data_IF_185940703253
#
_entry.id   IF_185940703253
#
_cell.length_a   1.000
_cell.length_b   1.000
_cell.length_c   1.000
_cell.angle_alpha   90.00
_cell.angle_beta   90.00
_cell.angle_gamma   90.00
#
_symmetry.space_group_name_H-M   'P 1'
#
loop_
_entity.id
_entity.type
_entity.pdbx_description
1 polymer ?
#
# COMPACT_ATOMS: atom_id res chain seq x y z
N UNK A 1 -19.13 -9.48 -7.41
CA UNK A 1 -18.17 -7.92 -6.80
C UNK A 1 -17.67 -8.46 -5.51
N UNK A 2 -16.27 -8.41 -5.17
CA UNK A 2 -15.85 -8.57 -3.54
C UNK A 2 -16.30 -7.51 -2.82
N UNK A 3 -16.25 -7.76 -1.58
CA UNK A 3 -16.73 -6.79 -0.38
C UNK A 3 -15.00 -6.25 0.08
N UNK A 4 -14.59 -5.01 -0.87
CA UNK A 4 -13.82 -4.56 -0.46
C UNK A 4 -13.63 -3.33 0.98
N UNK A 5 -14.72 -2.91 1.72
CA UNK A 5 -15.02 -2.28 2.75
C UNK A 5 -14.63 -3.50 3.76
N UNK A 6 -13.61 -2.93 4.53
CA UNK A 6 -13.24 -3.91 6.12
C UNK A 6 -12.18 -3.99 6.35
N UNK A 7 -11.72 -4.48 7.07
CA UNK A 7 -10.50 -4.72 7.83
C UNK A 7 -9.66 -5.73 7.74
N UNK A 8 -8.45 -5.71 7.31
CA UNK A 8 -7.47 -7.26 6.92
C UNK A 8 -5.94 -6.69 7.73
N UNK A 9 -5.79 -7.66 8.35
CA UNK A 9 -4.89 -8.34 8.90
C UNK A 9 -3.95 -9.16 8.48
N UNK A 10 -2.46 -8.61 8.18
CA UNK A 10 -1.33 -9.41 7.59
C UNK A 10 -0.99 -11.14 8.10
N UNK A 11 -1.14 -11.68 7.10
CA UNK A 11 -1.18 -13.27 7.69
C UNK A 11 0.39 -13.84 7.16
N UNK A 12 0.99 -13.16 6.05
CA UNK A 12 2.00 -13.47 5.17
C UNK A 12 3.05 -12.25 4.77
N UNK A 13 4.43 -11.77 4.51
CA UNK A 13 4.92 -11.40 3.58
C UNK A 13 6.18 -11.94 3.40
N UNK A 14 5.89 -11.77 1.55
CA UNK A 14 7.10 -12.28 1.10
C UNK A 14 8.11 -11.41 0.43
N UNK A 15 9.02 -11.41 0.88
CA UNK A 15 10.39 -10.63 0.15
C UNK A 15 10.35 -9.05 0.34
N UNK A 16 9.85 -8.80 1.63
CA UNK A 16 9.03 -7.64 1.89
C UNK A 16 10.73 -6.52 2.78
N UNK A 17 11.44 -7.11 3.55
CA UNK A 17 12.40 -6.74 3.88
C UNK A 17 13.57 -6.45 2.78
N UNK A 18 13.75 -7.18 1.83
CA UNK A 18 14.88 -6.56 0.39
C UNK A 18 13.79 -5.84 0.09
N UNK A 19 12.68 -5.84 0.03
CA UNK A 19 11.93 -4.52 -1.20
C UNK A 19 11.89 -3.56 0.01
N UNK A 20 12.42 -3.21 1.42
CA UNK A 20 12.61 -2.31 2.14
C UNK A 20 13.66 -1.59 2.17
N UNK A 21 14.90 -2.76 2.25
CA UNK A 21 16.06 -1.87 1.83
C UNK A 21 16.36 -1.38 0.86
N UNK A 22 15.91 -1.85 -0.25
CA UNK A 22 15.78 -0.90 -1.77
C UNK A 22 15.38 0.55 -1.76
N UNK A 23 15.03 0.91 -0.85
CA UNK A 23 14.61 2.41 -0.98
C UNK A 23 15.40 2.96 0.02
N UNK A 24 16.72 2.12 0.47
CA UNK A 24 17.79 2.39 1.66
C UNK A 24 16.82 2.55 3.02
N UNK A 25 15.95 2.15 3.37
CA UNK A 25 15.28 1.54 5.09
C UNK A 25 16.61 0.90 5.76
N UNK A 26 17.17 1.27 6.93
CA UNK A 26 17.81 0.21 7.49
C UNK A 26 17.50 -1.10 7.83
N UNK A 27 18.60 -2.03 7.97
CA UNK A 27 17.64 -3.43 8.48
C UNK A 27 16.91 -3.49 9.24
N UNK A 28 17.31 -2.90 10.29
CA UNK A 28 16.40 -3.13 11.91
C UNK A 28 14.91 -2.49 11.63
N UNK A 29 14.71 -1.02 10.33
CA UNK A 29 13.65 -0.90 10.57
C UNK A 29 12.92 -1.70 9.79
N UNK A 30 13.44 -2.18 8.37
CA UNK A 30 12.97 -2.94 7.61
C UNK A 30 12.72 -4.56 8.38
N UNK A 31 13.18 -4.99 8.96
CA UNK A 31 12.50 -6.04 9.91
C UNK A 31 11.25 -5.86 10.81
N UNK A 32 11.76 -4.71 11.44
CA UNK A 32 10.03 -4.43 12.27
C UNK A 32 8.93 -4.06 11.51
N UNK A 33 9.37 -3.42 10.65
CA UNK A 33 8.05 -3.07 9.83
C UNK A 33 7.41 -4.45 8.67
N UNK A 34 8.70 -5.63 8.48
CA UNK A 34 8.56 -6.91 8.05
C UNK A 34 7.53 -7.90 9.20
N UNK A 35 7.59 -7.29 10.58
CA UNK A 35 6.99 -8.02 11.95
C UNK A 35 5.80 -7.15 12.09
N UNK A 36 5.53 -5.89 11.73
CA UNK A 36 4.18 -5.48 11.93
C UNK A 36 3.67 -5.81 11.74
N UNK A 37 2.13 -6.31 12.89
CA UNK A 37 0.99 -7.09 11.85
C UNK A 37 -0.57 -5.71 12.08
N UNK A 38 0.34 -4.81 12.15
CA UNK A 38 -1.03 -3.39 11.95
C UNK A 38 -2.06 -3.63 10.73
N UNK A 39 -3.42 -3.87 10.95
CA UNK A 39 -4.34 -4.11 10.03
C UNK A 39 -4.82 -2.87 8.72
N UNK A 40 -4.89 -3.42 7.37
CA UNK A 40 -5.26 -2.37 6.95
C UNK A 40 -6.77 -2.06 7.17
N UNK A 41 -7.56 -0.98 6.93
CA UNK A 41 -8.71 -0.83 6.99
C UNK A 41 -9.10 0.35 5.91
N UNK A 42 -10.12 -0.30 5.29
CA UNK A 42 -10.72 0.13 4.28
C UNK A 42 -12.28 0.66 4.46
N UNK A 43 -12.53 1.80 5.11
CA UNK A 43 -13.51 2.26 5.47
C UNK A 43 -14.64 2.89 4.79
N UNK A 44 -13.99 3.76 3.76
CA UNK A 44 -15.41 4.55 2.44
C UNK A 44 -14.73 3.98 1.16
N UNK A 45 -15.61 3.44 0.30
CA UNK A 45 -15.27 3.01 -0.83
C UNK A 45 -16.71 3.40 -1.42
N UNK A 46 -16.67 4.15 -2.92
CA UNK A 46 -17.57 4.94 -3.48
C UNK A 46 -17.13 4.67 -5.22
N UNK A 47 -17.86 5.41 -6.08
CA UNK A 47 -16.95 5.44 -7.60
C UNK A 47 -16.11 6.36 -8.02
N UNK A 48 -16.00 7.36 -6.78
CA UNK A 48 -15.20 8.79 -6.58
C UNK A 48 -13.72 8.40 -5.89
N UNK A 49 -13.92 7.63 -4.96
CA UNK A 49 -12.67 7.31 -3.53
C UNK A 49 -12.97 6.26 -3.23
N UNK A 50 -11.52 6.51 -2.26
CA UNK A 50 -11.12 5.26 -1.22
C UNK A 50 -10.63 5.90 -0.08
N UNK A 51 -11.33 5.30 1.21
CA UNK A 51 -10.06 6.07 2.46
C UNK A 51 -9.79 4.94 2.95
N UNK A 52 -8.15 4.74 2.91
CA UNK A 52 -7.73 3.85 3.42
C UNK A 52 -6.70 4.17 4.94
N UNK A 53 -7.06 3.65 6.08
CA UNK A 53 -6.40 3.65 7.19
C UNK A 53 -5.68 2.93 7.34
N UNK A 54 -4.03 2.80 7.52
CA UNK A 54 -2.81 2.33 7.85
C UNK A 54 -2.42 2.56 9.14
N UNK A 55 -1.86 1.77 10.31
CA UNK A 55 -1.39 2.15 11.61
C UNK A 55 -2.09 2.88 12.07
N UNK A 56 -3.59 3.23 11.96
CA UNK A 56 -4.20 4.37 12.11
C UNK A 56 -4.45 6.19 12.18
N UNK A 57 -3.68 6.21 10.55
CA UNK A 57 -3.43 7.03 10.54
C UNK A 57 -4.79 7.22 8.88
N UNK A 58 -6.42 7.72 8.84
CA UNK A 58 -6.97 7.59 7.90
C UNK A 58 -6.36 8.57 6.02
N UNK A 59 -5.93 7.82 5.18
CA UNK A 59 -6.05 8.75 4.11
C UNK A 59 -7.32 8.43 3.24
N UNK A 60 -7.65 9.47 2.45
CA UNK A 60 -8.53 9.53 1.86
C UNK A 60 -7.71 9.86 -0.05
N UNK A 61 -7.97 8.83 -0.94
CA UNK A 61 -7.78 9.15 -2.17
C UNK A 61 -9.04 9.09 -3.15
N UNK A 62 -8.59 10.14 -3.62
CA UNK A 62 -9.80 10.76 -4.88
C UNK A 62 -9.01 9.73 -6.44
N UNK A 63 -10.25 9.04 -6.67
CA UNK A 63 -9.45 8.23 -7.94
C UNK A 63 -9.11 8.77 -9.14
N UNK A 64 -7.66 8.83 -9.56
CA UNK A 64 -7.19 9.13 -10.80
C UNK A 64 -6.52 10.89 -10.43
N UNK A 65 -6.91 11.11 -9.50
CA UNK A 65 -6.22 12.15 -8.52
C UNK A 65 -4.81 12.14 -8.06
N UNK A 66 -3.97 12.81 -8.01
CA UNK A 66 -2.40 12.98 -7.58
C UNK A 66 -2.86 13.51 -5.80
N UNK A 67 -2.30 12.66 -4.81
CA UNK A 67 -2.30 13.02 -3.40
C UNK A 67 -1.04 13.67 -3.04
N UNK A 68 -0.64 14.29 -2.90
CA UNK A 68 0.57 14.84 -1.97
C UNK A 68 0.92 14.34 -0.34
N UNK A 69 1.48 14.10 -0.33
CA UNK A 69 2.19 12.96 1.14
C UNK A 69 3.06 13.39 1.82
N UNK A 70 2.97 13.72 2.77
CA UNK A 70 4.83 14.22 3.08
C UNK A 70 4.82 13.15 4.50
N UNK A 71 6.01 11.81 4.08
CA UNK A 71 6.20 11.19 4.82
C UNK A 71 6.77 11.41 6.36
N UNK A 72 6.38 10.67 7.78
CA UNK A 72 7.56 10.89 8.69
C UNK A 72 8.47 11.09 8.70
N UNK A 73 9.25 10.27 7.69
CA UNK A 73 10.70 10.99 7.33
C UNK A 73 10.78 12.35 6.60
N UNK A 74 10.15 13.28 6.12
CA UNK A 74 10.44 14.48 5.67
C UNK A 74 10.17 14.40 4.28
N UNK A 75 9.89 12.96 3.59
CA UNK A 75 10.09 13.10 2.32
C UNK A 75 8.93 13.14 1.77
N UNK A 76 8.68 13.87 0.34
CA UNK A 76 7.43 14.08 -0.19
C UNK A 76 7.22 12.79 -1.25
N UNK A 77 6.22 12.79 -1.65
CA UNK A 77 5.47 11.62 -2.53
C UNK A 77 4.15 12.29 -2.90
N UNK A 78 3.65 11.58 -4.07
CA UNK A 78 2.64 11.69 -4.95
C UNK A 78 2.22 10.45 -5.00
N UNK A 79 1.18 10.31 -4.14
CA UNK A 79 0.12 8.84 -4.89
C UNK A 79 -0.89 9.52 -6.18
N UNK A 80 -1.26 8.58 -7.03
CA UNK A 80 -2.10 7.96 -7.23
C UNK A 80 -3.15 6.54 -7.42
N UNK A 81 -4.08 6.60 -6.70
CA UNK A 81 -5.20 5.62 -6.71
C UNK A 81 -5.85 5.38 -8.36
N UNK A 82 -6.07 4.10 -8.18
CA UNK A 82 -7.22 4.11 -9.61
C UNK A 82 -7.80 2.57 -8.66
N UNK A 83 -9.07 2.14 -9.28
CA UNK A 83 -9.84 1.13 -9.15
C UNK A 83 -10.01 0.30 -10.64
N UNK A 84 -9.90 -0.77 -10.31
CA UNK A 84 -10.39 -2.03 -11.52
C UNK A 84 -11.14 -3.33 -11.06
N UNK A 85 -12.30 -3.27 -10.97
CA UNK A 85 -13.36 -4.35 -10.52
C UNK A 85 -13.15 -4.59 -9.09
N UNK A 86 -12.49 -5.95 -8.66
CA UNK A 86 -11.89 -5.84 -7.14
C UNK A 86 -10.43 -5.52 -7.38
N UNK A 87 -9.61 -4.75 -7.63
CA UNK A 87 -8.64 -4.55 -7.70
C UNK A 87 -8.10 -2.72 -7.16
N UNK A 88 -7.70 -2.55 -6.33
CA UNK A 88 -6.83 -0.87 -6.40
C UNK A 88 -5.60 -0.97 -6.71
N UNK A 89 -4.94 -0.13 -7.72
CA UNK A 89 -3.95 0.43 -7.90
C UNK A 89 -3.75 1.45 -7.70
N UNK A 90 -2.55 1.39 -6.23
CA UNK A 90 -1.51 2.43 -5.93
C UNK A 90 -0.26 2.67 -6.66
N UNK A 91 0.16 3.82 -7.35
CA UNK A 91 1.20 4.58 -7.78
C UNK A 91 1.72 5.88 -7.25
N UNK A 92 3.35 5.07 -6.52
CA UNK A 92 3.53 6.42 -5.56
C UNK A 92 4.71 6.96 -6.50
N UNK A 93 4.94 7.86 -6.36
CA UNK A 93 6.43 8.58 -6.62
C UNK A 93 6.88 9.57 -6.23
N UNK A 94 8.37 9.52 -5.58
CA UNK A 94 8.93 10.77 -5.33
C UNK A 94 8.78 11.82 -5.74
N UNK A 95 8.42 12.87 -5.00
CA UNK A 95 8.19 14.26 -5.32
C UNK A 95 9.70 14.82 -5.96
N UNK A 96 10.63 14.53 -5.50
CA UNK A 96 11.96 15.31 -5.43
C UNK A 96 12.56 14.69 -6.96
N UNK A 97 12.44 12.85 -6.78
CA UNK A 97 13.03 12.31 -8.16
C UNK A 97 11.83 11.14 -8.43
N UNK A 98 10.91 11.26 -9.55
CA UNK A 98 9.97 10.54 -9.81
C UNK A 98 10.82 9.45 -10.34
N UNK A 99 12.08 9.24 -10.56
CA UNK A 99 12.35 7.82 -10.75
C UNK A 99 12.27 6.64 -9.95
N UNK A 100 12.04 6.81 -8.64
CA UNK A 100 11.88 6.13 -7.80
C UNK A 100 10.54 6.25 -7.30
N UNK A 101 10.50 5.40 -7.37
CA UNK A 101 8.59 4.89 -7.11
C UNK A 101 8.22 4.01 -6.89
N UNK A 102 7.12 3.77 -6.70
CA UNK A 102 6.57 1.87 -5.85
C UNK A 102 5.18 1.84 -6.64
N UNK A 103 5.09 0.90 -7.18
CA UNK A 103 3.48 0.23 -7.45
C UNK A 103 3.19 -0.54 -6.94
N UNK A 104 1.84 -0.20 -6.05
CA UNK A 104 1.04 -1.38 -5.28
C UNK A 104 -0.16 -1.62 -5.18
N UNK A 105 -0.61 -3.07 -5.54
CA UNK A 105 -1.89 -3.21 -6.07
C UNK A 105 -1.95 -4.38 -4.95
N UNK A 106 -3.60 -3.89 -4.52
CA UNK A 106 -4.52 -4.59 -3.74
C UNK A 106 -5.76 -5.50 -4.45
N UNK A 107 -5.41 -7.16 -4.70
CA UNK A 107 -6.13 -7.59 -4.94
C UNK A 107 -6.99 -8.27 -4.03
N UNK A 108 -9.23 -8.05 -4.38
CA UNK A 108 -8.92 -8.76 -3.07
C UNK A 108 -9.87 -9.56 -3.63
N UNK A 109 -10.25 -10.47 -3.05
CA UNK A 109 -10.90 -11.84 -3.17
C UNK A 109 -12.12 -12.18 -1.81
N UNK A 110 -12.69 -13.32 -2.02
CA UNK A 110 -13.77 -13.21 -1.06
C UNK A 110 -13.28 -14.12 0.49
N UNK A 111 -11.73 -14.40 0.41
CA UNK A 111 -11.27 -15.07 1.68
C UNK A 111 -10.46 -13.36 2.31
N UNK A 112 -9.65 -12.37 1.30
CA UNK A 112 -8.98 -11.42 1.84
C UNK A 112 -8.60 -10.84 1.06
N UNK A 113 -7.35 -10.13 1.27
CA UNK A 113 -6.45 -9.30 0.00
C UNK A 113 -5.15 -9.57 -0.33
N UNK A 114 -4.79 -9.94 -1.22
CA UNK A 114 -3.19 -9.92 -1.96
C UNK A 114 -2.85 -8.23 -1.87
N UNK A 115 -1.86 -7.91 -1.63
CA UNK A 115 -0.67 -6.80 -1.85
C UNK A 115 0.49 -7.18 -2.40
N UNK A 116 0.41 -6.70 -3.97
CA UNK A 116 1.27 -7.07 -4.34
C UNK A 116 2.33 -5.21 -4.43
N UNK A 117 3.73 -5.42 -4.04
CA UNK A 117 4.54 -4.14 -4.27
C UNK A 117 5.60 -4.57 -5.56
N UNK A 118 5.88 -3.62 -6.06
CA UNK A 118 6.83 -3.18 -7.13
C UNK A 118 6.98 -2.01 -7.36
N UNK A 119 8.53 -2.16 -6.75
CA UNK A 119 9.76 -0.51 -6.91
C UNK A 119 10.70 -0.51 -7.87
N UNK A 120 10.93 0.67 -8.23
CA UNK A 120 11.76 1.07 -9.61
C UNK A 120 12.92 -0.01 -9.89
N UNK A 121 13.21 -0.75 -8.84
CA UNK A 121 14.19 -1.31 -9.15
C UNK A 121 13.42 -3.12 -9.94
N UNK A 122 12.42 -3.13 -9.85
CA UNK A 122 11.67 -4.15 -10.06
C UNK A 122 12.01 -5.38 -8.82
N UNK A 123 12.26 -4.89 -7.99
CA UNK A 123 11.34 -5.95 -6.73
C UNK A 123 10.34 -5.61 -6.23
N UNK A 124 10.02 -7.15 -6.00
CA UNK A 124 8.46 -7.71 -5.37
C UNK A 124 8.35 -7.63 -4.39
N UNK A 125 7.53 -7.79 -3.52
CA UNK A 125 6.91 -7.51 -2.41
C UNK A 125 5.51 -8.63 -2.84
N UNK A 126 5.21 -9.52 -1.58
CA UNK A 126 3.93 -9.66 -1.33
C UNK A 126 3.41 -9.95 -0.31
N UNK A 127 2.45 -9.24 0.46
CA UNK A 127 1.53 -9.43 1.55
C UNK A 127 0.39 -9.74 0.96
N UNK A 128 0.14 -11.04 2.00
CA UNK A 128 -1.40 -11.52 2.30
C UNK A 128 -1.89 -11.21 3.24
N UNK A 129 -3.40 -10.91 3.24
CA UNK A 129 -4.02 -10.34 4.01
C UNK A 129 -4.77 -11.64 4.57
N UNK A 130 -6.01 -11.62 5.80
CA UNK A 130 -7.16 -12.39 5.80
C UNK A 130 -8.08 -11.27 6.27
N UNK A 131 -9.44 -11.28 5.83
CA UNK A 131 -10.18 -10.43 6.47
C UNK A 131 -10.53 -10.61 7.72
N UNK A 132 -11.01 -9.68 8.71
CA UNK A 132 -11.66 -9.91 10.05
C UNK A 132 -13.03 -9.55 10.25
#
# INVERSE_FOLDING_TARGET
MVQIVGSYEPLSKDNLVEYLKSFNVSEEIAQMLAASKSPVVISDLDSEKVTVTNEGTPTTFVFGKELDITLPTGQQIKTTVTIDGDSLTFKTVYADNASVFENKVYQFTNEGLTSTLVNHKNLKAVVQYKRL
#
